data_IF_863489258074
#
_entry.id   IF_863489258074
#
_cell.length_a   1.000
_cell.length_b   1.000
_cell.length_c   1.000
_cell.angle_alpha   90.00
_cell.angle_beta   90.00
_cell.angle_gamma   90.00
#
_symmetry.space_group_name_H-M   'P 1'
#
loop_
_entity.id
_entity.type
_entity.pdbx_description
1 polymer ?
#
# COMPACT_ATOMS: atom_id res chain seq x y z
N UNK A 1 19.14 24.55 24.44
CA UNK A 1 19.39 23.24 24.99
C UNK A 1 17.95 22.69 25.23
N UNK A 2 17.76 21.64 23.75
CA UNK A 2 16.50 20.99 23.64
C UNK A 2 16.34 19.79 24.80
N UNK A 3 15.62 20.19 25.66
CA UNK A 3 15.18 19.47 26.41
C UNK A 3 14.65 18.15 25.68
N UNK A 4 15.44 16.61 25.91
CA UNK A 4 15.32 15.60 25.94
C UNK A 4 13.70 15.16 26.49
N UNK A 5 12.69 15.40 25.86
CA UNK A 5 11.23 14.92 26.55
C UNK A 5 11.38 13.38 26.66
N UNK A 6 11.58 12.81 27.53
CA UNK A 6 11.14 11.64 28.34
C UNK A 6 9.78 11.29 27.26
N UNK A 7 10.11 9.38 26.44
CA UNK A 7 8.89 9.31 26.00
C UNK A 7 7.61 8.73 26.89
N UNK A 8 7.91 8.40 28.01
CA UNK A 8 7.33 8.54 29.03
C UNK A 8 6.22 9.69 29.41
N UNK A 9 6.89 10.82 29.28
CA UNK A 9 6.62 11.77 29.47
C UNK A 9 5.21 12.70 28.61
N UNK A 10 5.48 12.68 27.20
CA UNK A 10 4.93 12.40 26.27
C UNK A 10 3.80 11.54 25.90
N UNK A 11 3.70 10.27 26.42
CA UNK A 11 2.74 9.11 26.61
C UNK A 11 1.53 9.62 27.18
N UNK A 12 1.83 10.36 28.09
CA UNK A 12 0.79 10.61 29.55
C UNK A 12 0.20 11.72 29.08
N UNK A 13 0.32 12.59 27.92
CA UNK A 13 -0.29 13.84 27.31
C UNK A 13 -0.99 13.26 26.28
N UNK A 14 -1.40 12.07 25.73
CA UNK A 14 -2.13 11.88 24.74
C UNK A 14 -3.10 10.95 24.68
N UNK A 15 -4.60 10.95 24.49
CA UNK A 15 -5.62 10.29 24.75
C UNK A 15 -5.88 9.05 24.32
N UNK A 16 -6.09 8.02 25.21
CA UNK A 16 -6.20 6.47 25.12
C UNK A 16 -7.24 6.31 23.35
N UNK A 17 -7.00 5.82 22.63
CA UNK A 17 -7.80 5.67 21.23
C UNK A 17 -7.69 6.54 20.22
N UNK A 18 -6.89 7.94 20.42
CA UNK A 18 -6.48 8.57 19.36
C UNK A 18 -6.31 8.39 18.63
N UNK A 19 -5.81 9.29 17.49
CA UNK A 19 -5.38 9.08 15.97
C UNK A 19 -3.91 9.77 16.37
N UNK A 20 -4.18 10.70 17.58
CA UNK A 20 -2.77 10.61 17.72
C UNK A 20 -1.80 9.95 18.83
N UNK A 21 -2.82 9.11 19.22
CA UNK A 21 -1.66 7.82 20.03
C UNK A 21 -1.39 6.79 19.19
N UNK A 22 -1.75 6.87 17.73
CA UNK A 22 -0.84 6.53 16.86
C UNK A 22 0.33 6.98 16.31
N UNK A 23 0.18 7.79 16.17
CA UNK A 23 1.25 8.97 15.44
C UNK A 23 2.51 8.64 16.41
N UNK A 24 1.73 9.06 18.17
CA UNK A 24 2.85 8.78 18.88
C UNK A 24 3.50 6.85 19.14
N UNK A 25 2.96 6.21 18.41
CA UNK A 25 3.37 4.42 18.86
C UNK A 25 4.26 4.46 17.58
N UNK A 26 3.74 5.25 16.19
CA UNK A 26 4.76 5.19 15.16
C UNK A 26 6.06 6.58 15.48
N UNK A 27 5.86 7.37 16.25
CA UNK A 27 7.25 7.77 16.85
C UNK A 27 7.70 7.18 17.89
N UNK A 28 7.81 6.61 18.63
CA UNK A 28 8.44 6.16 19.74
C UNK A 28 8.83 4.63 19.46
N UNK A 29 8.55 3.60 18.64
CA UNK A 29 9.14 3.08 17.66
C UNK A 29 10.62 4.13 17.14
N UNK A 30 10.63 5.28 16.15
CA UNK A 30 11.89 5.62 15.96
C UNK A 30 12.37 5.91 17.02
N UNK A 31 12.55 6.73 18.32
CA UNK A 31 13.06 6.56 18.86
C UNK A 31 13.50 5.62 20.19
N UNK A 32 12.83 4.49 20.06
CA UNK A 32 13.24 3.27 21.24
C UNK A 32 14.25 1.94 20.27
N UNK A 33 14.04 2.34 19.05
CA UNK A 33 14.79 1.62 18.23
C UNK A 33 15.96 2.54 17.46
N UNK A 34 16.35 3.53 17.90
CA UNK A 34 16.90 4.19 16.89
C UNK A 34 18.40 3.65 16.80
N UNK A 35 19.32 3.05 17.62
CA UNK A 35 20.23 2.76 18.09
C UNK A 35 20.48 1.31 17.11
N UNK A 36 19.06 0.93 16.10
CA UNK A 36 19.44 0.23 15.42
C UNK A 36 19.93 0.37 13.96
N UNK A 37 18.86 1.43 13.65
CA UNK A 37 18.81 2.60 12.00
C UNK A 37 19.72 3.32 11.92
N UNK A 38 20.33 3.73 13.29
CA UNK A 38 20.79 5.25 12.75
C UNK A 38 22.22 5.23 11.82
N UNK A 39 22.72 4.33 11.68
CA UNK A 39 23.90 4.29 10.94
C UNK A 39 23.29 3.81 9.69
N UNK A 40 21.82 3.83 9.12
CA UNK A 40 21.71 3.88 7.90
C UNK A 40 21.35 4.95 7.29
N UNK A 41 20.98 6.01 8.11
CA UNK A 41 20.36 7.12 7.80
C UNK A 41 21.40 8.25 6.81
N UNK A 42 22.90 7.97 7.08
CA UNK A 42 23.69 8.57 6.38
C UNK A 42 24.30 7.82 5.12
N UNK A 43 23.99 6.63 4.89
CA UNK A 43 24.63 5.57 3.94
C UNK A 43 24.53 5.62 2.90
N UNK A 44 23.19 7.03 2.47
CA UNK A 44 23.25 6.73 0.82
C UNK A 44 22.35 5.57 0.36
N UNK A 45 22.66 5.04 -0.70
CA UNK A 45 22.32 4.16 -1.16
C UNK A 45 22.85 2.87 -0.53
N UNK A 46 22.22 1.93 -0.55
CA UNK A 46 23.01 0.72 -0.34
C UNK A 46 22.54 -0.52 -1.43
N UNK A 47 23.78 -1.38 -1.95
CA UNK A 47 23.16 -2.50 -2.11
C UNK A 47 23.39 -3.93 -1.72
N UNK A 48 22.36 -4.53 -1.90
CA UNK A 48 22.19 -6.02 -1.20
C UNK A 48 22.12 -6.65 -2.29
N UNK A 49 22.66 -7.80 -2.45
CA UNK A 49 22.95 -9.13 -3.12
C UNK A 49 22.52 -10.46 -2.68
N UNK A 50 22.19 -10.51 -1.47
CA UNK A 50 21.40 -11.64 -0.69
C UNK A 50 20.46 -11.50 -0.43
N UNK A 51 18.99 -12.36 -0.99
CA UNK A 51 17.82 -12.35 -0.58
C UNK A 51 17.39 -12.05 0.57
N UNK A 52 17.83 -13.09 1.40
CA UNK A 52 17.71 -13.07 3.23
C UNK A 52 18.17 -12.01 3.81
N UNK A 53 18.87 -11.08 3.16
CA UNK A 53 18.97 -9.60 3.70
C UNK A 53 17.94 -8.75 3.59
N UNK A 54 17.12 -8.49 2.55
CA UNK A 54 16.55 -7.84 2.05
C UNK A 54 15.06 -7.37 3.51
N UNK A 55 15.08 -8.71 3.82
CA UNK A 55 13.74 -8.46 4.33
C UNK A 55 13.79 -7.72 5.33
N UNK A 56 14.71 -7.80 6.27
CA UNK A 56 15.11 -6.77 7.42
C UNK A 56 15.62 -5.39 7.24
N UNK A 57 15.49 -4.78 5.90
CA UNK A 57 15.25 -3.37 5.17
C UNK A 57 13.46 -3.22 4.51
N UNK A 58 13.02 -4.11 4.43
CA UNK A 58 11.77 -3.44 4.18
C UNK A 58 10.45 -4.50 5.24
N UNK A 59 10.67 -5.21 5.76
CA UNK A 59 9.84 -6.17 6.64
C UNK A 59 9.89 -5.22 8.17
N UNK A 60 8.70 -5.44 9.18
CA UNK A 60 8.99 -5.30 10.11
C UNK A 60 8.97 -6.51 11.26
N UNK A 61 8.67 -7.52 10.51
CA UNK A 61 8.97 -8.81 10.88
C UNK A 61 9.26 -10.28 10.19
N UNK A 62 9.85 -11.26 10.78
CA UNK A 62 10.53 -12.34 9.58
C UNK A 62 8.99 -12.94 9.02
N UNK A 63 7.94 -12.43 9.54
CA UNK A 63 6.31 -13.33 8.83
C UNK A 63 6.20 -14.11 10.07
N UNK A 64 6.75 -14.35 11.27
CA UNK A 64 6.38 -15.35 12.84
C UNK A 64 5.11 -15.09 13.14
N UNK A 65 4.42 -15.56 13.40
CA UNK A 65 3.31 -15.19 14.54
C UNK A 65 3.68 -14.12 15.90
N UNK A 66 2.90 -13.44 15.90
CA UNK A 66 3.41 -12.58 17.30
C UNK A 66 3.16 -13.40 18.40
N UNK A 67 3.91 -13.60 20.01
CA UNK A 67 4.29 -14.27 20.55
C UNK A 67 5.24 -15.64 20.69
N UNK A 68 5.34 -16.19 19.11
CA UNK A 68 6.40 -17.17 18.83
C UNK A 68 7.83 -16.96 18.78
N UNK A 69 8.41 -17.99 19.32
CA UNK A 69 10.11 -17.75 20.07
C UNK A 69 10.76 -17.52 18.68
N UNK A 70 10.19 -17.86 17.66
CA UNK A 70 11.17 -18.02 16.33
C UNK A 70 11.23 -16.54 15.53
N UNK A 71 10.26 -15.43 16.19
CA UNK A 71 9.62 -13.97 15.88
C UNK A 71 11.35 -13.42 15.72
N UNK A 72 11.34 -12.84 14.61
CA UNK A 72 12.44 -11.71 15.28
C UNK A 72 11.43 -10.27 14.29
N UNK A 73 11.76 -9.28 14.68
CA UNK A 73 11.51 -8.25 14.58
C UNK A 73 12.78 -7.11 13.88
N UNK A 74 12.17 -6.30 13.55
CA UNK A 74 13.29 -5.64 12.36
C UNK A 74 12.93 -4.44 12.56
N UNK A 75 14.07 -3.42 12.61
CA UNK A 75 13.56 -1.90 12.71
C UNK A 75 14.59 -0.92 11.50
N UNK A 76 15.28 -1.74 11.02
CA UNK A 76 16.04 -0.73 9.85
C UNK A 76 14.95 -0.16 8.58
N UNK A 77 13.81 -0.92 8.58
CA UNK A 77 12.77 -0.50 7.75
C UNK A 77 12.49 1.15 7.80
N UNK A 78 12.96 1.81 9.20
CA UNK A 78 12.14 3.23 9.50
C UNK A 78 13.37 4.07 9.09
N UNK A 79 14.39 3.60 8.30
CA UNK A 79 15.42 4.46 7.97
C UNK A 79 15.91 4.79 6.51
N UNK A 80 14.55 3.15 5.48
CA UNK A 80 14.51 3.39 4.49
C UNK A 80 13.58 3.95 3.74
N UNK A 81 13.66 4.76 2.79
CA UNK A 81 13.01 5.47 2.25
C UNK A 81 12.37 4.76 1.31
N UNK A 82 12.96 4.40 0.03
CA UNK A 82 12.61 3.56 -0.80
C UNK A 82 13.45 2.20 -1.12
N UNK A 83 13.09 0.97 -1.32
CA UNK A 83 13.50 -0.18 -1.54
C UNK A 83 13.42 -0.38 -3.38
N UNK A 84 14.33 -0.92 -4.18
CA UNK A 84 14.22 -1.25 -5.33
C UNK A 84 15.11 -2.57 -5.90
N UNK A 85 13.73 -3.24 -5.78
CA UNK A 85 14.16 -4.61 -5.96
C UNK A 85 13.91 -5.38 -7.38
N UNK A 86 15.64 -5.52 -7.93
CA UNK A 86 15.42 -6.06 -9.58
C UNK A 86 15.41 -7.57 -9.04
N UNK A 87 14.94 -8.04 -9.73
CA UNK A 87 14.86 -9.49 -10.08
C UNK A 87 14.68 -9.50 -11.50
N UNK A 88 15.22 -11.38 -12.04
CA UNK A 88 14.63 -11.73 -13.40
C UNK A 88 13.55 -12.46 -13.28
N UNK A 89 12.44 -12.05 -14.53
CA UNK A 89 11.22 -12.85 -14.24
C UNK A 89 11.66 -13.81 -15.47
N UNK A 90 10.85 -15.09 -15.24
CA UNK A 90 10.80 -16.11 -16.30
C UNK A 90 10.19 -16.09 -17.66
N UNK A 91 9.77 -15.04 -17.69
CA UNK A 91 8.98 -14.66 -19.34
C UNK A 91 9.60 -13.43 -19.53
N UNK A 92 10.76 -13.12 -20.36
CA UNK A 92 10.65 -11.77 -21.32
C UNK A 92 10.22 -10.43 -20.97
N UNK A 93 8.68 -10.75 -21.71
CA UNK A 93 7.83 -9.82 -21.94
C UNK A 93 7.24 -9.02 -20.57
N UNK A 94 7.06 -9.69 -19.51
CA UNK A 94 7.17 -9.05 -18.01
C UNK A 94 8.23 -8.32 -17.75
N UNK A 95 9.33 -8.21 -18.21
CA UNK A 95 10.59 -7.37 -17.71
C UNK A 95 10.25 -5.49 -17.78
N UNK A 96 9.14 -5.50 -18.42
CA UNK A 96 8.59 -4.19 -18.87
C UNK A 96 7.60 -3.59 -17.80
N UNK A 97 7.35 -4.63 -16.84
CA UNK A 97 6.10 -4.41 -15.45
C UNK A 97 7.27 -4.06 -13.70
N UNK A 98 7.08 -2.77 -13.71
CA UNK A 98 7.42 -2.22 -12.10
C UNK A 98 6.37 -2.54 -11.35
N UNK A 99 6.69 -3.44 -10.35
CA UNK A 99 5.39 -3.45 -9.20
C UNK A 99 5.89 -2.23 -8.60
N UNK A 100 5.19 -1.53 -7.36
CA UNK A 100 5.22 -0.79 -6.58
C UNK A 100 4.70 -0.94 -5.57
N UNK A 101 4.85 -1.33 -4.26
CA UNK A 101 4.34 -1.89 -2.96
C UNK A 101 4.29 -0.39 -1.99
N UNK A 102 2.97 0.22 -2.00
CA UNK A 102 3.00 1.78 -0.90
C UNK A 102 2.72 0.95 0.58
N UNK A 103 3.15 2.20 1.56
CA UNK A 103 2.66 1.98 2.82
C UNK A 103 1.22 1.45 2.98
N UNK A 104 0.58 0.40 3.56
CA UNK A 104 -0.17 -0.36 3.95
C UNK A 104 -1.27 0.64 4.47
N UNK A 105 -2.91 0.49 4.56
CA UNK A 105 -3.68 1.58 4.95
C UNK A 105 -3.69 1.54 6.57
N UNK A 106 -3.32 0.82 6.77
CA UNK A 106 -3.64 -0.39 8.27
C UNK A 106 -2.38 0.72 8.94
N UNK A 107 -1.40 0.70 8.50
CA UNK A 107 -0.47 1.30 9.01
C UNK A 107 -0.36 3.15 8.69
N UNK A 108 -1.39 3.54 8.02
CA UNK A 108 -1.84 4.93 7.97
C UNK A 108 -3.11 5.62 8.84
N UNK A 109 -2.78 5.30 10.21
CA UNK A 109 -4.33 6.17 11.10
C UNK A 109 -3.51 6.98 10.71
N UNK A 110 -3.00 7.76 9.93
CA UNK A 110 -2.70 9.39 9.63
C UNK A 110 -3.51 9.44 8.49
N UNK A 111 -4.15 8.83 7.63
CA UNK A 111 -4.50 8.85 6.36
C UNK A 111 -3.70 8.56 5.48
N UNK A 112 -4.07 8.53 4.08
CA UNK A 112 -3.83 8.47 3.08
C UNK A 112 -3.02 9.26 2.47
N UNK A 113 -1.38 8.57 3.16
CA UNK A 113 -0.32 10.11 2.72
C UNK A 113 -0.43 10.52 1.19
N UNK A 114 0.18 11.90 1.46
CA UNK A 114 0.49 12.58 -0.25
C UNK A 114 1.43 11.82 -0.68
N UNK A 115 2.13 10.91 -0.31
CA UNK A 115 2.95 10.12 -0.54
C UNK A 115 2.74 9.22 -1.50
N UNK A 116 1.38 8.62 -1.30
CA UNK A 116 1.12 6.93 -1.86
C UNK A 116 0.48 7.81 -3.02
N UNK A 117 -0.86 8.67 -2.65
CA UNK A 117 -1.89 9.71 -3.98
C UNK A 117 -0.32 9.90 -5.18
N UNK A 118 0.71 10.56 -4.80
CA UNK A 118 2.00 10.95 -5.76
C UNK A 118 2.37 10.03 -6.11
N UNK A 119 2.75 8.77 -5.25
CA UNK A 119 3.09 7.46 -6.12
C UNK A 119 2.11 6.86 -7.17
N UNK A 120 0.79 7.11 -6.91
CA UNK A 120 -0.10 6.51 -7.82
C UNK A 120 -0.13 7.81 -9.28
N UNK A 121 -0.01 8.71 -8.60
CA UNK A 121 -0.60 10.00 -10.03
C UNK A 121 0.67 9.91 -11.13
N UNK A 122 2.04 10.24 -10.37
CA UNK A 122 3.19 9.91 -10.81
C UNK A 122 3.78 8.65 -11.66
N UNK A 123 3.51 7.36 -11.20
CA UNK A 123 4.50 6.77 -11.36
C UNK A 123 3.28 5.05 -11.92
N UNK A 124 1.85 5.45 -11.71
CA UNK A 124 1.36 4.26 -11.84
C UNK A 124 0.19 4.14 -12.84
N UNK A 125 0.40 3.71 -13.85
CA UNK A 125 -0.61 3.42 -15.08
C UNK A 125 -1.76 2.34 -14.41
N UNK A 126 -1.73 1.52 -13.68
CA UNK A 126 -2.78 1.13 -12.80
C UNK A 126 -2.59 0.78 -11.13
N UNK A 127 -3.41 0.70 -10.07
CA UNK A 127 -3.56 0.70 -9.18
C UNK A 127 -4.50 -0.52 -8.51
N UNK A 128 -3.71 -1.40 -7.70
CA UNK A 128 -4.41 -2.48 -6.73
C UNK A 128 -4.37 -2.42 -5.43
N UNK A 129 -5.95 -2.40 -5.29
CA UNK A 129 -6.31 -2.09 -3.87
C UNK A 129 -6.17 -3.40 -3.00
N UNK A 130 -5.02 -4.39 -2.54
CA UNK A 130 -5.89 -5.83 -1.74
C UNK A 130 -6.06 -5.64 -0.03
N UNK A 131 -7.25 -6.39 0.10
CA UNK A 131 -8.27 -6.27 1.41
C UNK A 131 -8.03 -7.57 1.33
N UNK A 132 -7.41 -8.14 2.18
CA UNK A 132 -8.12 -9.35 3.14
C UNK A 132 -9.06 -9.15 3.98
N UNK A 133 -10.67 -9.40 3.84
CA UNK A 133 -11.32 -9.43 4.61
C UNK A 133 -11.19 -10.67 6.28
N UNK A 134 -11.76 -9.75 7.30
CA UNK A 134 -11.29 -10.25 8.43
C UNK A 134 -12.29 -10.88 9.35
N UNK A 135 -12.34 -11.60 10.07
CA UNK A 135 -12.93 -12.05 11.16
C UNK A 135 -14.26 -11.00 11.60
N UNK A 136 -15.82 -11.04 11.08
CA UNK A 136 -16.97 -10.35 12.27
C UNK A 136 -17.62 -10.17 11.14
N UNK A 137 -17.19 -9.49 9.71
CA UNK A 137 -18.15 -8.42 9.26
C UNK A 137 -18.52 -8.23 7.54
N UNK A 138 -17.31 -9.37 6.73
CA UNK A 138 -17.07 -9.09 5.82
C UNK A 138 -17.86 -7.84 5.08
N UNK A 139 -17.37 -6.76 5.42
CA UNK A 139 -17.90 -5.50 5.28
C UNK A 139 -17.26 -4.79 4.76
N UNK A 140 -17.34 -3.83 4.04
CA UNK A 140 -16.59 -2.48 3.89
C UNK A 140 -16.53 -1.81 4.85
N UNK A 141 -15.38 -1.66 5.47
CA UNK A 141 -14.93 -0.57 6.34
C UNK A 141 -15.01 1.20 6.06
N UNK A 142 -15.40 1.54 7.00
CA UNK A 142 -14.63 3.46 7.20
C UNK A 142 -13.19 3.40 6.23
N UNK A 143 -12.36 2.46 6.80
CA UNK A 143 -10.57 2.64 5.68
C UNK A 143 -11.08 2.53 4.67
N UNK A 144 -12.03 1.60 3.96
CA UNK A 144 -11.90 0.99 2.56
C UNK A 144 -12.85 2.41 1.87
N UNK A 145 -13.75 3.06 2.49
CA UNK A 145 -15.20 4.01 2.08
C UNK A 145 -13.96 5.42 1.76
N UNK A 146 -13.21 5.44 3.24
CA UNK A 146 -12.43 6.71 3.59
C UNK A 146 -10.97 7.04 2.10
N UNK A 147 -10.76 5.42 1.83
CA UNK A 147 -9.69 5.21 0.57
C UNK A 147 -10.29 5.50 -0.61
N UNK A 148 -10.83 5.16 -0.62
CA UNK A 148 -11.93 5.05 -2.48
C UNK A 148 -12.40 6.43 -2.33
N UNK A 149 -12.68 7.28 -1.17
CA UNK A 149 -13.26 8.60 -1.27
C UNK A 149 -11.98 9.90 -1.92
N UNK A 150 -10.84 9.28 -1.03
CA UNK A 150 -9.63 9.92 -1.45
C UNK A 150 -8.93 9.75 -2.48
N UNK A 151 -8.77 8.84 -3.17
CA UNK A 151 -8.64 8.29 -4.39
C UNK A 151 -9.74 9.01 -5.48
N UNK A 152 -10.81 9.33 -5.22
CA UNK A 152 -11.66 9.81 -6.17
C UNK A 152 -11.75 11.05 -5.94
N UNK A 153 -11.11 11.78 -5.17
CA UNK A 153 -11.02 13.18 -5.17
C UNK A 153 -9.59 13.77 -5.54
N UNK A 154 -8.59 12.88 -5.51
CA UNK A 154 -6.98 13.06 -5.93
C UNK A 154 -7.21 12.70 -7.38
N UNK A 155 -7.77 11.98 -7.61
CA UNK A 155 -7.87 11.52 -9.21
C UNK A 155 -9.22 11.40 -10.03
N UNK A 156 -10.09 13.01 -9.76
CA UNK A 156 -11.22 12.78 -10.08
C UNK A 156 -11.48 13.26 -11.89
N UNK A 157 -10.59 13.40 -12.28
CA UNK A 157 -10.30 13.98 -13.92
C UNK A 157 -9.76 12.60 -14.14
N UNK A 158 -9.46 11.52 -13.73
CA UNK A 158 -9.10 10.23 -14.16
C UNK A 158 -10.31 9.17 -14.16
N UNK A 159 -10.83 8.48 -15.28
CA UNK A 159 -11.89 7.38 -15.03
C UNK A 159 -11.41 6.44 -14.28
N UNK A 160 -11.55 5.95 -12.96
CA UNK A 160 -11.15 4.96 -12.17
C UNK A 160 -11.50 3.30 -12.45
N UNK A 161 -12.70 3.23 -13.37
CA UNK A 161 -13.17 2.36 -14.04
C UNK A 161 -12.33 2.02 -15.19
N UNK A 162 -10.92 2.48 -15.55
CA UNK A 162 -10.00 2.24 -16.18
C UNK A 162 -8.71 1.63 -16.12
N UNK A 163 -8.51 1.92 -14.69
CA UNK A 163 -6.66 1.63 -14.12
C UNK A 163 -7.41 1.30 -12.33
N UNK A 164 -8.47 1.69 -11.38
CA UNK A 164 -8.14 0.61 -10.42
C UNK A 164 -8.81 -0.30 -10.34
N UNK A 165 -8.31 -1.41 -9.40
CA UNK A 165 -8.60 -2.72 -9.20
C UNK A 165 -8.71 -3.25 -7.67
N UNK A 166 -9.71 -3.64 -7.05
CA UNK A 166 -9.45 -4.82 -6.18
C UNK A 166 -9.15 -6.50 -6.23
N UNK A 167 -8.21 -6.14 -5.49
CA UNK A 167 -8.06 -8.16 -5.38
C UNK A 167 -8.27 -8.29 -3.38
N UNK A 168 -9.59 -9.29 -3.50
CA UNK A 168 -9.58 -9.94 -2.05
C UNK A 168 -9.46 -10.85 -2.11
N UNK A 169 -8.57 -10.92 -1.02
CA UNK A 169 -7.25 -11.97 -1.04
C UNK A 169 -8.04 -12.88 0.06
N UNK A 170 -8.07 -14.31 -0.81
CA UNK A 170 -8.99 -14.70 0.45
C UNK A 170 -7.75 -15.98 0.52
N UNK A 171 -7.94 -16.82 1.93
CA UNK A 171 -6.89 -17.61 2.54
C UNK A 171 -7.24 -18.97 2.93
N UNK A 172 -7.01 -19.99 2.96
CA UNK A 172 -7.60 -21.40 3.33
C UNK A 172 -6.68 -21.36 4.47
N UNK A 173 -7.44 -22.90 4.69
CA UNK A 173 -7.31 -23.44 6.21
C UNK A 173 -5.77 -23.29 6.94
N UNK A 174 -4.78 -23.69 5.89
CA UNK A 174 -3.12 -23.95 6.44
C UNK A 174 -2.82 -22.42 6.40
N UNK A 175 -3.30 -21.70 6.00
CA UNK A 175 -2.68 -20.04 6.22
C UNK A 175 -2.91 -19.73 8.00
N UNK A 176 -1.60 -19.05 8.26
CA UNK A 176 -1.93 -17.94 9.67
C UNK A 176 -2.59 -17.65 10.21
N UNK A 177 -3.72 -17.17 8.93
CA UNK A 177 -4.83 -15.88 9.10
C UNK A 177 -6.37 -16.95 9.20
N UNK A 178 -6.29 -18.32 9.02
CA UNK A 178 -7.22 -19.62 8.42
C UNK A 178 -7.81 -18.91 7.56
N UNK A 179 -9.05 -19.84 7.40
CA UNK A 179 -10.12 -19.69 6.11
C UNK A 179 -10.75 -18.45 5.52
N UNK A 180 -11.21 -17.83 4.85
CA UNK A 180 -12.12 -16.37 4.58
C UNK A 180 -13.25 -16.47 3.82
N UNK A 181 -13.41 -17.49 3.11
CA UNK A 181 -13.55 -17.61 1.79
C UNK A 181 -15.37 -16.77 1.41
N UNK A 182 -15.48 -17.27 2.94
CA UNK A 182 -17.60 -16.79 2.67
C UNK A 182 -17.58 -15.36 3.23
N UNK A 183 -16.01 -14.66 3.97
CA UNK A 183 -16.25 -13.17 4.01
C UNK A 183 -15.71 -12.84 2.96
N UNK A 184 -15.05 -13.17 1.94
CA UNK A 184 -14.25 -12.44 0.78
C UNK A 184 -15.64 -12.36 -0.12
N UNK A 185 -16.58 -13.62 -0.80
CA UNK A 185 -17.86 -13.71 -1.26
C UNK A 185 -18.90 -12.38 -0.73
N UNK A 186 -19.17 -12.03 0.82
CA UNK A 186 -19.48 -10.74 1.21
C UNK A 186 -19.24 -9.90 1.23
N UNK A 187 -17.84 -9.69 1.09
CA UNK A 187 -17.23 -8.66 0.84
C UNK A 187 -17.65 -8.03 -0.46
N UNK A 188 -16.85 -8.88 -1.38
CA UNK A 188 -17.27 -8.82 -3.71
C UNK A 188 -18.76 -8.21 -3.58
N UNK A 189 -19.79 -8.91 -2.57
CA UNK A 189 -21.11 -8.74 -2.82
C UNK A 189 -21.65 -7.34 -2.57
N UNK A 190 -20.45 -6.66 -1.13
CA UNK A 190 -21.14 -5.64 -1.00
C UNK A 190 -20.53 -4.12 -1.54
N UNK A 191 -18.86 -4.79 -2.38
CA UNK A 191 -18.35 -4.04 -2.99
C UNK A 191 -19.04 -3.42 -4.58
N UNK A 192 -19.53 -4.86 -4.99
CA UNK A 192 -20.50 -4.88 -6.35
C UNK A 192 -21.34 -4.11 -6.04
N UNK A 193 -21.86 -3.67 -4.63
CA UNK A 193 -23.53 -3.41 -4.46
C UNK A 193 -23.14 -1.73 -3.99
N UNK A 194 -22.18 -0.90 -4.35
CA UNK A 194 -21.44 0.65 -4.26
C UNK A 194 -21.31 0.73 -5.87
N UNK A 195 -21.97 1.89 -6.34
CA UNK A 195 -21.91 3.02 -7.16
C UNK A 195 -20.62 3.30 -7.18
N UNK A 196 -19.09 2.23 -7.32
CA UNK A 196 -17.90 2.88 -7.07
C UNK A 196 -17.42 3.05 -8.85
N UNK A 197 -16.37 3.51 -9.00
CA UNK A 197 -15.96 3.74 -10.48
C UNK A 197 -14.41 2.90 -10.06
N UNK A 198 -14.56 1.80 -10.63
CA UNK A 198 -13.62 0.86 -10.62
C UNK A 198 -13.53 -0.02 -11.64
N UNK A 199 -12.32 -0.85 -12.12
CA UNK A 199 -11.92 -1.23 -13.67
C UNK A 199 -12.54 -2.79 -12.99
N UNK A 200 -12.03 -3.46 -12.07
CA UNK A 200 -12.50 -4.85 -11.67
C UNK A 200 -12.09 -5.09 -9.96
N UNK A 201 -12.95 -6.48 -9.47
CA UNK A 201 -12.73 -6.79 -8.57
C UNK A 201 -12.70 -8.35 -8.58
N UNK A 202 -11.51 -8.90 -8.50
CA UNK A 202 -11.53 -10.48 -8.20
C UNK A 202 -10.98 -10.67 -6.66
N UNK A 203 -11.70 -12.12 -6.32
CA UNK A 203 -11.09 -13.07 -5.41
C UNK A 203 -10.09 -13.83 -5.87
N UNK A 204 -9.15 -13.97 -5.28
CA UNK A 204 -7.95 -14.64 -5.31
C UNK A 204 -6.73 -14.98 -3.95
N UNK A 205 -6.30 -15.81 -4.11
CA UNK A 205 -5.44 -16.21 -3.06
C UNK A 205 -3.81 -15.44 -3.60
N UNK A 206 -3.53 -14.09 -3.03
CA UNK A 206 -2.19 -13.84 -3.47
C UNK A 206 -1.01 -14.77 -3.08
N UNK A 207 -0.89 -15.52 -2.73
CA UNK A 207 -0.07 -16.71 -1.66
C UNK A 207 -0.35 -18.25 -3.02
N UNK A 208 -0.55 -17.41 -3.68
CA UNK A 208 -1.05 -18.94 -4.85
C UNK A 208 -0.55 -18.31 -6.57
N UNK A 209 0.82 -19.02 -6.76
CA UNK A 209 1.01 -18.31 -7.90
C UNK A 209 0.30 -18.60 -9.31
N UNK A 210 -0.07 -19.57 -9.25
CA UNK A 210 -1.13 -20.16 -10.54
C UNK A 210 -2.81 -19.59 -10.04
N UNK A 211 -3.43 -18.72 -9.03
CA UNK A 211 -4.15 -18.23 -9.32
C UNK A 211 -3.97 -16.64 -9.45
N UNK A 212 -2.88 -16.25 -8.87
CA UNK A 212 -2.65 -14.81 -9.67
C UNK A 212 -2.35 -14.79 -11.02
N UNK A 213 -1.64 -15.55 -11.29
CA UNK A 213 -1.31 -15.79 -12.77
C UNK A 213 -2.22 -15.66 -13.98
N UNK A 214 -3.29 -17.34 -13.32
CA UNK A 214 -4.43 -17.36 -14.59
C UNK A 214 -5.49 -16.60 -14.50
N UNK A 215 -6.16 -15.75 -12.57
CA UNK A 215 -6.90 -15.21 -12.94
C UNK A 215 -6.80 -13.26 -12.45
N UNK A 216 -6.02 -13.32 -12.15
CA UNK A 216 -5.62 -11.82 -11.64
C UNK A 216 -5.03 -10.88 -12.65
N UNK A 217 -3.77 -11.10 -13.35
CA UNK A 217 -2.68 -10.96 -14.12
C UNK A 217 -3.29 -10.80 -15.38
N UNK A 218 -4.19 -11.33 -15.54
CA UNK A 218 -4.41 -11.54 -17.25
C UNK A 218 -5.74 -10.62 -17.16
N UNK A 219 -6.39 -10.56 -16.23
CA UNK A 219 -7.54 -9.84 -15.80
C UNK A 219 -7.17 -8.09 -15.83
N UNK A 220 -6.19 -7.69 -15.20
CA UNK A 220 -5.56 -6.47 -15.03
C UNK A 220 -5.33 -5.83 -16.55
N UNK A 221 -4.27 -6.67 -16.83
CA UNK A 221 -3.23 -6.69 -17.89
C UNK A 221 -4.52 -6.32 -19.34
N UNK A 222 -5.21 -7.30 -19.63
CA UNK A 222 -6.48 -7.01 -20.60
C UNK A 222 -7.05 -5.90 -20.62
N UNK A 223 -7.52 -5.44 -18.93
CA UNK A 223 -8.14 -3.70 -19.09
C UNK A 223 -7.43 -3.06 -19.34
N UNK A 224 -5.75 -3.38 -19.05
CA UNK A 224 -5.03 -2.07 -19.14
C UNK A 224 -4.77 -1.97 -20.82
N UNK A 225 -4.53 -2.79 -21.29
CA UNK A 225 -4.28 -3.16 -23.08
C UNK A 225 -5.50 -2.80 -23.49
N UNK A 226 -6.54 -2.95 -22.90
CA UNK A 226 -8.01 -2.47 -23.57
C UNK A 226 -8.37 -0.89 -23.46
N UNK A 227 -7.49 -0.23 -22.17
CA UNK A 227 -7.58 0.98 -22.26
C UNK A 227 -6.52 2.26 -22.15
N UNK A 228 -5.38 1.52 -22.85
CA UNK A 228 -4.57 2.33 -22.53
C UNK A 228 -4.65 3.63 -23.00
N UNK A 229 -5.23 4.05 -24.07
CA UNK A 229 -5.40 5.66 -24.73
C UNK A 229 -5.98 6.52 -23.60
N UNK A 230 -7.13 5.73 -23.15
CA UNK A 230 -7.92 6.41 -22.00
C UNK A 230 -7.27 6.88 -21.16
N UNK A 231 -6.20 5.85 -20.37
CA UNK A 231 -5.20 5.79 -19.28
C UNK A 231 -4.40 7.28 -19.69
N UNK A 232 -3.91 7.17 -20.97
CA UNK A 232 -2.81 8.12 -21.45
C UNK A 232 -3.93 9.52 -21.57
N UNK A 233 -4.65 9.71 -21.76
CA UNK A 233 -5.21 10.74 -22.10
C UNK A 233 -5.54 11.38 -20.80
N UNK A 234 -6.27 10.66 -19.79
CA UNK A 234 -6.77 10.71 -18.47
C UNK A 234 -5.31 11.67 -17.89
N UNK A 235 -4.32 10.90 -17.85
CA UNK A 235 -2.82 11.52 -17.66
C UNK A 235 -2.64 13.05 -18.34
N UNK A 236 -3.01 12.81 -19.33
CA UNK A 236 -2.33 14.38 -20.25
C UNK A 236 -3.41 15.10 -19.99
N UNK A 237 -4.86 15.14 -19.76
CA UNK A 237 -5.88 16.08 -19.18
C UNK A 237 -5.26 16.52 -17.63
N UNK A 238 -4.89 15.81 -16.90
CA UNK A 238 -4.28 16.16 -15.67
C UNK A 238 -3.59 17.09 -15.60
N UNK A 239 -2.23 16.49 -16.16
CA UNK A 239 -0.96 17.62 -16.36
C UNK A 239 -1.10 18.58 -16.82
N UNK A 240 -2.01 18.85 -17.90
CA UNK A 240 -2.42 19.91 -18.53
C UNK A 240 -2.89 21.15 -17.33
N UNK A 241 -3.59 20.40 -16.51
CA UNK A 241 -4.80 21.38 -15.11
C UNK A 241 -3.60 21.89 -14.56
N UNK A 242 -2.71 20.77 -14.15
CA UNK A 242 -1.41 21.59 -13.37
C UNK A 242 -0.79 22.50 -13.92
N UNK A 243 -0.50 22.11 -15.33
CA UNK A 243 0.23 23.50 -15.82
C UNK A 243 -0.01 25.14 -15.68
N UNK A 244 -1.94 24.73 -15.81
CA UNK A 244 -2.61 25.50 -15.92
C UNK A 244 -2.50 26.43 -14.42
N UNK A 245 -2.94 25.50 -13.91
CA UNK A 245 -2.34 25.96 -12.23
C UNK A 245 -1.33 26.96 -12.05
N UNK A 246 -0.20 26.26 -12.43
CA UNK A 246 1.06 26.68 -12.69
C UNK A 246 0.69 28.11 -13.07
N UNK A 247 0.99 28.53 -14.50
CA UNK A 247 0.71 29.67 -14.60
C UNK A 247 -0.02 30.22 -14.24
N UNK A 248 -1.48 29.93 -13.74
CA UNK A 248 -1.86 31.23 -12.92
C UNK A 248 -1.66 31.87 -11.97
N UNK A 249 -0.73 30.90 -11.27
CA UNK A 249 -0.25 31.36 -9.65
C UNK A 249 1.04 32.48 -10.20
N UNK A 250 1.90 32.08 -11.44
CA UNK A 250 2.99 32.79 -11.56
C UNK A 250 2.03 34.68 -12.42
N UNK A 251 0.93 34.21 -12.41
CA UNK A 251 0.50 35.84 -13.28
C UNK A 251 -0.25 36.48 -12.43
N UNK A 252 -0.28 35.92 -11.35
CA UNK A 252 -1.46 36.87 -9.70
C UNK A 252 0.04 37.66 -9.46
#
# INVERSE_FOLDING_TARGET
>A
GIKRLSVSDLEMRIPKGSAKKTKFDHLKKYIEHFDEWKDLVHKGRITITDPNEIQKYVAQHNGEKEGSSLRKDYYYYLAVKEAVISCEFNNPETGSIVLRDTIGLGDTSLGISDKMLETISVHSDAAVIVRRPETGTGKLDETDETLYDELNKAFAKRNMSKWLFWLINHTTQDSIYGENSDRCDAFKAKLDSYDWSIAQSCIVNAADKREVNEQFLPTVLRTLINNIDAVDDGIMVEMQGLADKVYSEFKA
#
